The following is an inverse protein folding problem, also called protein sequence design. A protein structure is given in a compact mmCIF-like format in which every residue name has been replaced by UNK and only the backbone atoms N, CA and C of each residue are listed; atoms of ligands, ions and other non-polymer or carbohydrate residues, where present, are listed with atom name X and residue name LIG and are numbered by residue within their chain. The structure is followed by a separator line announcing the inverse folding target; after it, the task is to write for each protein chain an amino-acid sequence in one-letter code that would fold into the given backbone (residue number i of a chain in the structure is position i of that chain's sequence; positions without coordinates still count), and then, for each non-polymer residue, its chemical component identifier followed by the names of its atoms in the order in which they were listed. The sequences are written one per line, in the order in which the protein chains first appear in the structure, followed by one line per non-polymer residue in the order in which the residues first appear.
data_IF_451085343890
#
_entry.id   IF_451085343890
#
_cell.length_a   1.000
_cell.length_b   1.000
_cell.length_c   1.000
_cell.angle_alpha   90.00
_cell.angle_beta   90.00
_cell.angle_gamma   90.00
#
_symmetry.space_group_name_H-M   'P 1'
#
loop_
_entity.id
_entity.type
_entity.pdbx_description
1 polymer ?
#
# COMPACT_ATOMS: atom_id res chain seq x y z
N UNK A 1 21.49 -6.48 6.37
CA UNK A 1 22.27 -6.19 4.96
C UNK A 1 20.82 -6.55 4.50
N UNK A 2 20.21 -6.47 3.42
CA UNK A 2 19.53 -7.17 2.27
C UNK A 2 20.55 -7.68 0.94
N UNK A 3 20.09 -9.11 1.25
CA UNK A 3 20.46 -9.43 -0.27
C UNK A 3 20.86 -9.05 -1.73
N UNK A 4 21.93 -8.45 -1.50
CA UNK A 4 21.73 -7.51 -3.34
C UNK A 4 21.10 -8.36 -4.35
N UNK A 5 21.38 -10.01 -4.18
CA UNK A 5 20.67 -11.17 -5.35
C UNK A 5 19.38 -11.42 -5.05
N UNK A 6 18.39 -10.61 -4.16
CA UNK A 6 17.03 -10.80 -3.99
C UNK A 6 16.36 -10.17 -5.01
N UNK A 7 15.40 -10.43 -5.84
CA UNK A 7 14.14 -9.42 -6.02
C UNK A 7 13.70 -8.51 -5.04
N UNK A 8 13.04 -7.32 -5.97
CA UNK A 8 11.77 -6.37 -4.72
C UNK A 8 11.08 -7.54 -3.67
N UNK A 9 10.14 -8.10 -4.57
CA UNK A 9 9.30 -8.96 -3.87
C UNK A 9 9.94 -9.26 -2.84
N UNK A 10 10.89 -10.54 -2.92
CA UNK A 10 11.77 -11.55 -1.75
C UNK A 10 12.29 -10.05 -1.26
N UNK A 11 12.61 -8.99 -1.28
CA UNK A 11 13.05 -7.67 -0.12
C UNK A 11 11.62 -7.60 0.92
N UNK A 12 10.78 -7.22 0.25
CA UNK A 12 9.74 -6.90 0.76
C UNK A 12 8.99 -7.85 1.75
N UNK A 13 8.85 -9.08 1.28
CA UNK A 13 8.51 -10.02 1.97
C UNK A 13 9.80 -10.56 3.37
N UNK A 14 10.75 -10.21 3.21
CA UNK A 14 11.53 -10.19 4.30
C UNK A 14 11.59 -8.85 5.24
N UNK A 15 11.35 -7.41 4.95
CA UNK A 15 10.96 -6.54 5.90
C UNK A 15 9.61 -6.12 6.57
N UNK A 16 9.03 -7.25 5.92
CA UNK A 16 7.36 -8.11 6.91
C UNK A 16 7.76 -8.91 7.97
N UNK A 17 8.95 -9.62 8.06
CA UNK A 17 9.29 -10.44 9.11
C UNK A 17 9.80 -9.74 10.45
N UNK A 18 9.36 -9.30 10.95
CA UNK A 18 9.58 -8.26 12.24
C UNK A 18 10.59 -8.84 13.33
N UNK A 19 11.26 -8.62 13.80
CA UNK A 19 12.45 -8.79 14.80
C UNK A 19 11.13 -8.76 16.02
N UNK A 20 11.11 -9.57 16.77
CA UNK A 20 10.66 -9.33 18.87
C UNK A 20 11.46 -9.16 18.96
N UNK A 21 11.46 -7.85 19.80
CA UNK A 21 12.37 -7.28 20.83
C UNK A 21 12.27 -7.22 22.29
N UNK A 22 10.47 -7.09 22.51
CA UNK A 22 10.02 -7.73 23.55
C UNK A 22 8.26 -7.76 23.56
N UNK A 23 7.71 -8.36 24.77
CA UNK A 23 6.38 -8.29 24.62
C UNK A 23 6.03 -7.09 23.96
N UNK A 24 5.15 -7.27 22.93
CA UNK A 24 4.19 -6.46 21.92
C UNK A 24 4.77 -5.34 21.43
N UNK A 25 6.39 -5.19 21.62
CA UNK A 25 7.59 -4.41 20.78
C UNK A 25 8.32 -5.48 19.73
N UNK A 26 8.25 -4.63 18.71
CA UNK A 26 9.02 -5.18 17.28
C UNK A 26 9.75 -4.03 16.42
N UNK A 27 11.07 -4.88 16.21
CA UNK A 27 11.75 -4.50 15.26
C UNK A 27 11.24 -4.22 13.37
N UNK A 28 11.01 -3.42 12.64
CA UNK A 28 11.27 -3.83 11.23
C UNK A 28 12.32 -2.78 10.84
N UNK A 29 13.08 -3.49 9.83
CA UNK A 29 13.90 -3.06 8.38
C UNK A 29 13.27 -3.11 7.21
N UNK A 30 13.70 -1.46 7.17
CA UNK A 30 13.44 -0.96 5.86
C UNK A 30 14.14 -1.11 4.12
N UNK A 31 13.36 -0.87 3.65
CA UNK A 31 13.86 -1.07 1.87
C UNK A 31 14.59 0.41 1.47
N UNK A 32 15.99 0.47 1.19
CA UNK A 32 16.58 1.23 1.31
C UNK A 32 16.53 1.90 -0.26
N UNK A 33 16.21 1.28 -1.19
CA UNK A 33 16.08 1.56 -2.78
C UNK A 33 14.87 2.63 -3.09
N UNK A 34 14.02 2.90 -2.07
CA UNK A 34 13.18 4.20 -2.62
C UNK A 34 13.04 5.69 -2.16
N UNK A 35 14.19 6.00 -1.81
CA UNK A 35 14.94 7.60 -1.64
C UNK A 35 15.27 7.09 -0.18
N UNK A 36 15.63 8.62 0.54
CA UNK A 36 16.01 8.62 1.64
C UNK A 36 14.65 8.68 2.69
N UNK A 37 13.51 8.72 1.98
CA UNK A 37 12.18 8.40 3.64
C UNK A 37 10.97 7.09 2.92
N UNK A 38 11.07 6.56 4.38
CA UNK A 38 9.85 5.29 4.46
C UNK A 38 9.19 5.55 3.12
N UNK A 39 8.98 4.14 2.29
CA UNK A 39 7.21 4.70 1.91
C UNK A 39 6.06 3.83 3.06
N UNK A 40 4.99 4.95 2.91
CA UNK A 40 3.75 4.60 3.93
C UNK A 40 3.08 3.19 3.51
N UNK A 41 3.12 2.89 2.64
CA UNK A 41 2.82 1.53 2.28
C UNK A 41 3.46 0.06 3.34
N UNK A 42 4.76 0.91 3.23
CA UNK A 42 5.50 -0.44 3.85
C UNK A 42 5.70 0.10 5.48
N UNK A 43 5.42 0.86 6.02
CA UNK A 43 4.90 1.22 7.31
C UNK A 43 3.95 0.65 7.64
N UNK A 44 2.59 0.96 6.92
CA UNK A 44 1.19 0.24 7.02
C UNK A 44 1.45 -1.13 7.08
N UNK A 45 2.36 -1.81 6.28
CA UNK A 45 2.17 -3.32 5.85
C UNK A 45 2.68 -3.57 7.44
N UNK A 46 3.90 -3.01 8.13
CA UNK A 46 4.97 -3.46 8.98
C UNK A 46 4.40 -3.38 10.37
N UNK A 47 3.24 -2.51 10.56
CA UNK A 47 2.51 -2.06 11.36
C UNK A 47 1.39 -2.98 11.99
N UNK A 48 0.91 -3.57 10.49
CA UNK A 48 0.00 -4.35 10.44
C UNK A 48 0.36 -5.78 10.93
N UNK A 49 1.86 -6.29 10.44
CA UNK A 49 2.67 -7.12 10.55
C UNK A 49 2.47 -7.42 12.24
N UNK A 50 3.25 -6.36 12.53
CA UNK A 50 3.07 -5.95 14.26
C UNK A 50 1.78 -6.38 15.14
N UNK A 51 0.99 -6.10 14.43
CA UNK A 51 -0.20 -6.62 15.21
C UNK A 51 -1.10 -7.75 15.15
N UNK A 52 -0.83 -8.41 13.56
CA UNK A 52 -0.76 -9.89 13.51
C UNK A 52 0.33 -11.16 14.77
N UNK A 53 1.49 -10.44 15.16
CA UNK A 53 2.56 -11.19 16.10
C UNK A 53 1.17 -11.07 17.47
N UNK A 54 0.18 -10.19 17.63
CA UNK A 54 0.15 -10.59 19.21
C UNK A 54 -2.14 -10.94 18.69
N UNK A 55 -2.62 -11.32 17.96
CA UNK A 55 -3.68 -12.25 17.45
C UNK A 55 -3.76 -13.61 17.13
N UNK A 56 -4.33 -14.24 17.05
CA UNK A 56 -4.29 -15.66 16.73
C UNK A 56 -5.88 -15.84 16.17
N UNK A 57 -6.41 -16.81 15.02
CA UNK A 57 -7.60 -17.15 14.51
C UNK A 57 -8.48 -15.69 13.72
N UNK A 58 -7.60 -14.75 13.77
CA UNK A 58 -8.88 -13.60 13.21
C UNK A 58 -8.19 -12.82 12.30
N UNK A 59 -9.07 -11.94 11.53
CA UNK A 59 -8.40 -11.44 10.37
C UNK A 59 -8.23 -10.20 10.55
N UNK A 60 -6.94 -9.11 9.79
CA UNK A 60 -7.37 -7.89 9.50
C UNK A 60 -8.70 -7.33 9.03
N UNK A 61 -9.23 -6.81 9.20
CA UNK A 61 -10.67 -6.61 8.47
C UNK A 61 -10.60 -4.38 8.23
N UNK A 62 -9.99 -4.38 9.09
CA UNK A 62 -9.88 -2.78 8.70
C UNK A 62 -8.69 -1.80 9.75
N UNK A 63 -8.15 -0.74 9.09
CA UNK A 63 -7.51 -0.06 9.21
C UNK A 63 -7.52 1.42 9.53
N UNK A 64 -6.94 2.00 10.51
CA UNK A 64 -7.28 3.71 10.48
C UNK A 64 -5.79 4.53 10.73
N UNK A 65 -4.98 5.17 9.90
CA UNK A 65 -3.85 5.24 10.44
C UNK A 65 -3.67 6.75 10.14
N UNK A 66 -2.47 7.68 10.64
CA UNK A 66 -2.14 8.69 10.73
C UNK A 66 -0.64 8.74 10.38
N UNK A 67 -0.06 9.71 9.38
CA UNK A 67 1.49 9.76 9.38
C UNK A 67 1.73 11.09 10.04
N UNK A 68 2.14 11.06 10.66
CA UNK A 68 2.83 12.10 11.81
C UNK A 68 4.13 12.77 11.25
N UNK A 69 5.75 12.00 10.88
CA UNK A 69 6.33 12.28 10.53
C UNK A 69 7.43 11.54 9.62
N UNK A 70 7.69 12.50 8.28
CA UNK A 70 8.43 11.35 7.69
C UNK A 70 9.48 10.51 8.56
N UNK A 71 9.73 9.15 7.95
CA UNK A 71 10.48 7.99 8.58
C UNK A 71 11.47 8.07 7.40
N UNK A 72 12.94 7.70 8.18
CA UNK A 72 14.12 7.29 7.81
C UNK A 72 13.99 5.94 7.29
N UNK A 73 14.84 5.74 6.10
CA UNK A 73 14.88 4.64 5.49
C UNK A 73 16.60 3.80 6.12
N UNK A 74 17.40 4.75 6.65
CA UNK A 74 18.86 4.61 6.99
C UNK A 74 18.79 3.74 8.78
N UNK A 75 17.73 3.61 9.12
CA UNK A 75 17.37 3.21 10.51
C UNK A 75 16.42 2.70 10.82
N UNK A 76 16.22 1.23 11.26
CA UNK A 76 14.80 0.50 12.04
C UNK A 76 13.64 1.33 12.07
N UNK A 77 12.89 0.88 12.25
CA UNK A 77 11.44 1.21 12.80
C UNK A 77 11.07 0.22 13.92
N UNK A 78 10.62 0.85 15.48
CA UNK A 78 10.02 0.18 16.40
C UNK A 78 8.36 0.15 16.47
N UNK A 79 7.84 -0.86 16.48
CA UNK A 79 6.53 -0.77 16.41
C UNK A 79 6.06 -1.62 17.78
N UNK A 80 5.18 -0.30 18.62
CA UNK A 80 4.82 -0.62 19.90
C UNK A 80 3.10 -1.35 19.47
N UNK A 81 2.51 -2.43 19.85
CA UNK A 81 1.29 -2.94 19.79
C UNK A 81 1.07 -2.41 21.36
N UNK A 82 -0.14 -1.78 21.51
CA UNK A 82 -1.30 -1.74 22.31
C UNK A 82 -2.36 -2.78 22.40
N UNK A 83 -2.62 -3.71 22.81
CA UNK A 83 -3.85 -4.51 23.34
C UNK A 83 -5.29 -4.04 24.00
N UNK A 84 -5.70 -3.14 22.88
CA UNK A 84 -6.91 -2.53 23.10
C UNK A 84 -8.10 -3.32 23.96
N UNK A 85 -8.54 -4.19 22.34
CA UNK A 85 -9.62 -4.99 23.46
C UNK A 85 -8.95 -6.58 22.72
N UNK A 86 -9.73 -7.09 23.79
CA UNK A 86 -9.41 -8.96 22.94
C UNK A 86 -11.05 -9.00 23.18
N UNK A 87 -12.15 -9.31 22.47
CA UNK A 87 -13.34 -9.84 22.16
C UNK A 87 -13.42 -11.07 21.89
N UNK A 88 -14.39 -11.50 21.86
CA UNK A 88 -14.66 -12.84 20.95
C UNK A 88 -14.97 -13.17 19.25
N UNK A 89 -15.46 -12.04 18.99
CA UNK A 89 -15.98 -11.95 17.49
C UNK A 89 -14.19 -10.54 16.74
N UNK A 90 -14.31 -9.98 18.04
CA UNK A 90 -13.70 -8.39 16.95
C UNK A 90 -12.34 -8.30 18.44
N UNK A 91 -11.02 -8.08 17.61
CA UNK A 91 -10.33 -7.86 18.39
C UNK A 91 -9.62 -6.52 17.85
N UNK A 92 -9.05 -5.33 18.85
CA UNK A 92 -8.67 -4.30 18.71
C UNK A 92 -7.48 -4.13 18.84
N UNK A 93 -6.20 -3.23 18.55
CA UNK A 93 -4.55 -3.03 18.08
C UNK A 93 -4.64 -1.96 17.86
N UNK A 94 -4.01 -1.11 18.62
CA UNK A 94 -3.00 0.47 18.68
C UNK A 94 -1.93 0.15 18.19
N UNK A 95 -1.06 0.66 17.30
CA UNK A 95 0.33 0.52 16.41
C UNK A 95 0.76 1.55 16.76
N UNK A 96 2.08 2.18 17.33
CA UNK A 96 2.64 3.44 17.02
C UNK A 96 4.07 3.01 16.56
N UNK A 97 4.11 3.82 15.43
CA UNK A 97 5.93 3.49 14.63
C UNK A 97 6.49 4.77 15.17
N UNK A 98 7.93 4.19 15.70
CA UNK A 98 9.08 4.94 15.92
C UNK A 98 10.61 4.72 16.05
N UNK A 99 10.78 5.99 15.42
CA UNK A 99 12.54 6.30 15.14
C UNK A 99 12.57 7.91 15.94
N UNK A 100 13.90 7.42 16.31
CA UNK A 100 14.65 8.35 17.37
C UNK A 100 14.10 8.89 18.80
N UNK A 101 13.35 7.36 19.47
CA UNK A 101 12.20 8.13 20.67
C UNK A 101 10.93 9.13 19.67
N UNK A 102 10.61 9.23 18.87
CA UNK A 102 9.48 10.20 18.25
C UNK A 102 8.50 8.88 17.77
N UNK A 103 7.04 9.29 17.76
CA UNK A 103 6.30 8.59 16.70
C UNK A 103 6.09 9.41 15.32
N UNK A 104 6.29 8.51 14.51
CA UNK A 104 6.37 8.69 13.07
C UNK A 104 5.03 8.57 12.40
N UNK A 105 4.58 7.43 13.05
CA UNK A 105 2.87 6.96 12.41
C UNK A 105 2.16 6.60 13.69
N UNK A 106 0.75 6.62 13.73
CA UNK A 106 0.04 5.53 14.50
C UNK A 106 -0.91 4.96 13.61
N UNK A 107 -1.75 4.03 14.17
CA UNK A 107 -2.48 3.38 13.33
C UNK A 107 -3.41 2.33 14.22
N UNK A 108 -5.02 2.69 14.22
CA UNK A 108 -5.74 1.44 15.17
C UNK A 108 -6.25 0.27 14.13
N UNK A 109 -5.84 -1.02 14.37
CA UNK A 109 -6.23 -2.02 13.68
C UNK A 109 -7.33 -2.68 14.26
N UNK A 110 -8.83 -3.00 13.60
CA UNK A 110 -9.56 -4.42 13.92
C UNK A 110 -9.59 -5.46 13.08
N UNK A 111 -9.73 -6.52 14.10
CA UNK A 111 -9.54 -8.21 13.84
C UNK A 111 -10.92 -8.68 13.93
N UNK A 112 -11.31 -10.01 13.04
CA UNK A 112 -12.25 -10.24 13.20
C UNK A 112 -12.08 -11.65 13.10
N UNK A 113 -13.55 -12.51 13.48
CA UNK A 113 -13.47 -13.94 13.12
C UNK A 113 -13.97 -14.84 12.42
N UNK A 114 -14.31 -15.28 11.45
CA UNK A 114 -14.68 -15.81 10.52
C UNK A 114 -16.29 -16.18 10.34
N UNK A 115 -16.93 -15.57 10.01
CA UNK A 115 -18.83 -15.47 10.56
C UNK A 115 -19.32 -15.35 9.22
N UNK A 116 -20.90 -15.86 8.66
CA UNK A 116 -21.36 -15.88 8.25
C UNK A 116 -22.17 -14.61 8.43
N UNK A 117 -22.60 -14.02 7.14
CA UNK A 117 -23.72 -12.91 6.66
C UNK A 117 -24.02 -12.66 5.82
N UNK A 118 -24.75 -11.35 5.60
CA UNK A 118 -25.33 -10.99 3.92
C UNK A 118 -24.03 -10.77 3.38
N UNK A 119 -24.20 -10.58 2.08
CA UNK A 119 -23.39 -10.84 0.82
C UNK A 119 -23.43 -9.66 -0.17
N UNK A 120 -22.69 -8.88 -0.68
CA UNK A 120 -22.98 -8.19 -1.66
C UNK A 120 -21.97 -7.44 -1.90
N UNK A 121 -21.58 -6.95 -3.31
CA UNK A 121 -20.58 -5.76 -3.31
C UNK A 121 -20.77 -5.39 -4.80
N UNK A 122 -20.06 -3.81 -4.76
CA UNK A 122 -20.74 -3.08 -5.99
C UNK A 122 -19.78 -3.74 -7.44
N UNK A 123 -20.28 -3.40 -8.32
CA UNK A 123 -19.88 -3.86 -9.87
C UNK A 123 -18.53 -3.13 -9.94
N UNK A 124 -17.60 -4.08 -10.75
CA UNK A 124 -16.29 -3.62 -10.74
C UNK A 124 -16.11 -2.36 -12.39
N UNK A 125 -15.51 -1.38 -12.17
CA UNK A 125 -15.66 -0.70 -13.10
C UNK A 125 -15.47 -1.40 -14.32
N UNK A 126 -16.03 -0.69 -15.42
CA UNK A 126 -15.50 -1.60 -16.80
C UNK A 126 -13.72 -0.82 -17.44
N UNK A 127 -13.17 -1.41 -17.63
CA UNK A 127 -11.38 -1.36 -18.19
C UNK A 127 -11.10 -2.47 -18.95
N UNK A 128 -10.29 -2.28 -19.83
CA UNK A 128 -9.74 -2.84 -20.15
C UNK A 128 -8.68 -4.10 -19.53
N UNK A 129 -9.14 -5.64 -19.31
CA UNK A 129 -8.23 -6.57 -18.97
C UNK A 129 -6.66 -6.60 -19.04
N UNK A 130 -5.70 -6.96 -18.08
CA UNK A 130 -4.79 -6.62 -17.96
C UNK A 130 -3.88 -6.82 -18.93
N UNK A 131 -4.40 -8.06 -19.65
CA UNK A 131 -3.72 -8.87 -20.68
C UNK A 131 -3.65 -8.07 -21.70
N UNK A 132 -4.14 -7.27 -22.42
CA UNK A 132 -4.23 -6.10 -23.21
C UNK A 132 -3.84 -4.99 -22.95
N UNK A 133 -3.20 -4.74 -21.78
CA UNK A 133 -2.26 -3.29 -21.13
C UNK A 133 -0.60 -3.56 -20.71
N UNK A 134 -0.04 -2.82 -21.18
CA UNK A 134 1.42 -2.81 -21.45
C UNK A 134 2.13 -2.65 -19.58
N UNK A 135 3.13 -3.15 -19.64
CA UNK A 135 3.96 -2.86 -18.13
C UNK A 135 4.29 -2.07 -18.07
N UNK A 136 4.17 -0.83 -16.78
CA UNK A 136 4.26 0.60 -16.95
C UNK A 136 5.69 0.38 -16.80
N UNK A 137 6.48 -0.28 -16.17
CA UNK A 137 7.77 -0.34 -16.34
C UNK A 137 8.57 -0.41 -17.68
N UNK A 138 8.07 -1.27 -18.46
CA UNK A 138 8.30 -1.09 -19.57
C UNK A 138 8.05 0.06 -20.55
N UNK A 139 6.82 0.58 -20.55
CA UNK A 139 6.24 1.84 -21.24
C UNK A 139 7.56 2.80 -20.70
N UNK A 140 7.66 3.04 -19.27
CA UNK A 140 8.57 4.08 -18.66
C UNK A 140 10.52 3.68 -18.80
N UNK A 141 10.51 2.40 -19.25
CA UNK A 141 12.01 2.50 -20.06
C UNK A 141 12.15 2.90 -21.15
N UNK A 142 11.28 2.54 -22.62
CA UNK A 142 11.02 3.41 -23.70
C UNK A 142 11.04 4.54 -23.93
N UNK A 143 10.27 5.45 -22.69
CA UNK A 143 10.05 7.04 -22.43
C UNK A 143 11.05 7.53 -22.03
N UNK A 144 12.80 7.03 -22.08
CA UNK A 144 13.91 7.11 -21.47
C UNK A 144 14.16 7.36 -19.81
N UNK A 145 13.62 6.55 -19.47
CA UNK A 145 13.32 5.96 -17.89
C UNK A 145 13.75 7.50 -16.84
N UNK A 146 14.83 7.45 -16.03
CA UNK A 146 14.33 8.75 -14.97
C UNK A 146 14.93 10.38 -15.67
N UNK A 147 14.89 10.09 -17.24
CA UNK A 147 14.92 11.65 -17.67
C UNK A 147 13.76 12.07 -18.52
N UNK A 148 12.77 10.74 -18.46
CA UNK A 148 11.31 11.17 -18.76
C UNK A 148 10.90 12.20 -18.47
N UNK A 149 9.40 12.82 -18.71
CA UNK A 149 8.26 13.55 -18.44
C UNK A 149 8.56 13.68 -17.31
N UNK A 150 8.79 15.07 -16.74
CA UNK A 150 9.02 15.42 -15.16
C UNK A 150 7.12 15.06 -14.65
N UNK A 151 6.00 14.75 -15.47
CA UNK A 151 4.97 14.31 -14.59
C UNK A 151 5.27 13.06 -14.36
N UNK A 152 5.94 12.05 -14.54
CA UNK A 152 6.00 10.95 -14.39
C UNK A 152 6.48 10.90 -13.15
N UNK A 153 6.03 9.89 -12.44
CA UNK A 153 6.20 9.43 -10.58
C UNK A 153 7.45 8.91 -11.10
N UNK A 154 8.28 8.90 -9.75
CA UNK A 154 9.82 8.43 -9.57
C UNK A 154 9.45 7.08 -9.49
N UNK A 155 8.89 6.83 -8.81
CA UNK A 155 7.86 5.32 -8.81
C UNK A 155 7.18 4.87 -9.79
N UNK A 156 7.18 5.09 -10.96
CA UNK A 156 6.76 4.51 -12.08
C UNK A 156 8.15 4.07 -13.25
N UNK A 157 9.39 4.66 -12.59
CA UNK A 157 10.32 4.34 -13.15
C UNK A 157 11.46 3.50 -12.54
N UNK A 158 11.10 2.77 -11.22
CA UNK A 158 11.59 1.72 -10.60
C UNK A 158 10.90 0.24 -10.61
N UNK A 159 11.79 -0.62 -10.86
CA UNK A 159 10.97 -2.11 -10.57
C UNK A 159 10.49 -2.23 -8.92
N UNK A 160 9.42 -2.93 -8.62
CA UNK A 160 8.42 -3.20 -8.10
C UNK A 160 8.23 -4.17 -7.57
N UNK A 161 8.07 -4.26 -6.13
CA UNK A 161 7.31 -5.87 -5.97
C UNK A 161 6.24 -6.23 -6.27
N UNK A 162 5.65 -5.39 -7.21
CA UNK A 162 4.31 -5.40 -8.02
C UNK A 162 4.34 -4.93 -9.20
N UNK A 163 3.91 -6.18 -10.53
CA UNK A 163 3.22 -5.99 -11.82
C UNK A 163 2.48 -4.26 -11.72
N UNK A 164 2.60 -3.51 -12.89
CA UNK A 164 1.54 -2.28 -12.61
C UNK A 164 1.74 -2.24 -14.54
N UNK A 165 -0.27 -2.08 -14.61
CA UNK A 165 -0.53 -2.04 -15.67
C UNK A 165 -1.24 -0.35 -15.88
N UNK A 166 -1.39 0.30 -16.23
CA UNK A 166 -2.04 1.72 -15.90
C UNK A 166 -3.17 1.29 -16.89
N UNK A 167 -4.64 1.71 -16.92
CA UNK A 167 -5.48 1.26 -18.12
C UNK A 167 -5.02 2.86 -18.91
N UNK A 168 -4.90 3.91 -18.22
CA UNK A 168 -4.18 5.36 -19.10
C UNK A 168 -2.37 5.34 -19.28
N UNK A 169 -2.16 4.44 -20.26
CA UNK A 169 -0.79 4.27 -20.93
C UNK A 169 0.35 5.18 -20.46
N UNK A 170 0.99 5.29 -19.47
CA UNK A 170 2.15 6.13 -19.52
C UNK A 170 3.01 7.07 -20.89
N UNK A 171 2.83 8.60 -20.78
CA UNK A 171 3.26 9.36 -22.18
C UNK A 171 1.89 9.47 -22.98
N UNK A 172 1.04 8.76 -22.88
CA UNK A 172 -0.02 9.08 -23.57
C UNK A 172 -0.94 10.10 -24.03
N UNK A 173 -1.66 10.49 -24.67
CA UNK A 173 -2.23 12.02 -24.75
C UNK A 173 -3.55 11.60 -23.32
N UNK A 174 -4.43 10.59 -23.44
CA UNK A 174 -5.62 10.59 -22.72
C UNK A 174 -4.21 10.67 -20.87
N UNK A 175 -2.99 9.91 -20.82
CA UNK A 175 -2.38 9.91 -19.51
C UNK A 175 -1.97 11.40 -19.15
N UNK A 176 -1.84 12.38 -19.87
CA UNK A 176 -1.75 13.58 -20.09
C UNK A 176 -2.83 14.18 -19.51
N UNK A 177 -3.62 13.84 -19.88
CA UNK A 177 -5.54 14.78 -19.56
C UNK A 177 -5.30 14.84 -18.23
N UNK A 178 -6.49 16.22 -18.30
CA UNK A 178 -7.31 15.90 -16.68
C UNK A 178 -8.21 14.91 -16.34
N UNK A 179 -7.94 14.78 -15.14
CA UNK A 179 -8.98 13.60 -14.77
C UNK A 179 -9.52 13.30 -13.35
N UNK A 180 -9.86 12.53 -13.02
CA UNK A 180 -10.51 12.61 -11.58
C UNK A 180 -10.40 11.05 -10.77
N UNK A 181 -10.34 10.13 -12.06
CA UNK A 181 -9.69 8.58 -11.70
C UNK A 181 -8.69 8.17 -12.43
N UNK A 182 -8.04 7.22 -11.87
CA UNK A 182 -7.04 6.30 -12.09
C UNK A 182 -6.61 4.41 -12.27
N UNK A 183 -7.41 4.14 -12.79
CA UNK A 183 -7.39 2.45 -12.67
C UNK A 183 -6.23 2.11 -12.93
N UNK A 184 -5.44 1.13 -12.48
CA UNK A 184 -4.36 0.37 -12.51
C UNK A 184 -4.42 -1.10 -12.10
N UNK A 185 -4.56 -2.24 -13.25
CA UNK A 185 -3.58 -3.10 -12.50
C UNK A 185 -2.24 -3.68 -12.12
N UNK A 186 -2.56 -4.43 -10.59
CA UNK A 186 -1.40 -4.56 -10.21
C UNK A 186 -1.27 -6.30 -9.90
N UNK A 187 -0.26 -6.50 -10.06
CA UNK A 187 -0.12 -8.23 -9.40
C UNK A 187 1.54 -8.24 -8.11
N UNK A 188 1.19 -8.73 -7.32
CA UNK A 188 2.82 -9.19 -6.65
C UNK A 188 3.45 -9.95 -7.83
N UNK A 189 4.67 -9.75 -7.71
CA UNK A 189 5.64 -10.46 -8.63
C UNK A 189 6.12 -11.99 -8.42
N UNK A 190 5.77 -12.30 -6.84
CA UNK A 190 6.69 -13.44 -6.61
C UNK A 190 5.23 -14.29 -5.88
N UNK A 191 4.98 -15.89 -5.97
CA UNK A 191 4.58 -16.05 -5.22
C UNK A 191 4.18 -15.84 -3.84
N UNK A 192 2.80 -15.56 -3.17
CA UNK A 192 3.33 -15.44 -2.06
C UNK A 192 3.00 -16.31 -0.51
N UNK A 193 4.24 -16.34 -0.31
CA UNK A 193 5.11 -17.72 0.20
C UNK A 193 5.62 -17.20 1.75
N UNK A 194 5.24 -17.56 3.09
CA UNK A 194 5.73 -17.52 4.01
C UNK A 194 7.10 -17.99 4.29
N UNK A 195 7.96 -17.29 4.79
CA UNK A 195 9.59 -17.22 5.15
C UNK A 195 10.20 -18.53 5.76
N UNK A 196 9.28 -19.37 6.65
CA UNK A 196 9.85 -20.52 7.03
C UNK A 196 8.45 -21.53 6.94
N UNK A 197 8.82 -22.55 6.96
CA UNK A 197 7.99 -23.54 7.05
C UNK A 197 7.12 -23.97 8.14
N UNK A 198 5.35 -24.38 8.05
CA UNK A 198 4.90 -24.46 9.46
C UNK A 198 4.29 -25.62 9.03
N UNK A 199 4.42 -26.31 10.27
CA UNK A 199 3.72 -27.89 10.18
C UNK A 199 2.27 -27.53 10.19
N UNK A 200 1.68 -27.26 11.08
CA UNK A 200 0.38 -27.08 10.89
C UNK A 200 -0.78 -26.41 10.07
N UNK A 201 -1.47 -27.17 9.36
CA UNK A 201 -1.91 -26.48 8.18
C UNK A 201 -2.89 -24.99 8.75
N UNK A 202 -3.32 -25.15 9.54
CA UNK A 202 -4.15 -24.20 10.12
C UNK A 202 -3.39 -23.24 10.21
N UNK A 203 -2.57 -23.09 10.91
CA UNK A 203 -1.91 -22.01 11.08
C UNK A 203 -0.79 -21.52 10.41
N UNK A 204 -0.39 -22.35 8.88
CA UNK A 204 -0.06 -21.87 7.59
C UNK A 204 -0.86 -21.12 6.95
N UNK A 205 -2.30 -21.74 7.22
CA UNK A 205 -3.19 -20.87 6.22
C UNK A 205 -3.63 -19.64 7.04
N UNK A 206 -3.56 -19.50 8.15
CA UNK A 206 -3.98 -18.57 8.84
C UNK A 206 -2.86 -17.43 8.38
N UNK A 207 -1.11 -17.26 9.09
CA UNK A 207 -0.18 -16.86 8.18
C UNK A 207 0.28 -16.58 7.46
N UNK A 208 -0.33 -17.19 6.38
CA UNK A 208 -0.05 -16.82 4.83
C UNK A 208 -1.97 -15.91 4.26
N UNK A 209 -2.65 -16.09 5.14
CA UNK A 209 -3.90 -15.13 4.92
C UNK A 209 -3.15 -13.56 5.83
N UNK A 210 -2.38 -13.45 6.90
CA UNK A 210 -2.27 -12.39 7.21
C UNK A 210 -1.05 -11.73 6.23
N UNK A 211 -0.19 -12.76 5.59
CA UNK A 211 0.75 -12.05 5.55
C UNK A 211 0.40 -11.43 3.52
N UNK A 212 -1.22 -12.00 3.32
CA UNK A 212 -1.39 -11.02 2.14
C UNK A 212 -2.20 -9.70 2.37
N UNK A 213 -2.90 -9.98 3.52
CA UNK A 213 -3.68 -8.63 3.83
C UNK A 213 -2.45 -7.81 4.58
N UNK A 214 -1.08 -8.20 5.25
CA UNK A 214 0.10 -6.83 5.07
C UNK A 214 0.44 -6.68 3.39
N UNK A 215 0.39 -7.36 2.91
CA UNK A 215 0.66 -7.05 1.08
C UNK A 215 -0.07 -6.33 0.88
N UNK A 216 -1.37 -6.17 1.32
CA UNK A 216 -2.56 -5.45 0.64
C UNK A 216 -2.79 -3.97 1.37
N UNK A 217 -1.87 -4.00 2.43
CA UNK A 217 -2.14 -2.88 3.44
C UNK A 217 -0.91 -2.22 2.49
N UNK A 218 0.62 -2.67 2.35
CA UNK A 218 1.74 -1.81 1.33
C UNK A 218 0.99 -1.58 -0.11
N UNK A 219 -0.01 -2.21 -0.66
CA UNK A 219 -0.07 -1.84 -2.23
C UNK A 219 -1.43 -0.68 -2.29
N UNK A 220 -1.76 -0.75 -0.65
CA UNK A 220 -3.25 0.34 -0.49
C UNK A 220 -2.40 1.69 -0.86
N UNK A 221 -1.22 2.08 -0.21
CA UNK A 221 -0.66 3.12 -0.35
C UNK A 221 0.32 3.97 -1.79
N UNK A 222 -0.19 2.36 -2.54
CA UNK A 222 0.48 3.11 -4.14
C UNK A 222 -0.16 4.32 -4.96
N UNK A 223 0.27 5.09 -5.17
CA UNK A 223 -0.21 6.25 -5.98
C UNK A 223 -1.39 6.76 -5.49
N UNK A 224 -1.86 6.97 -4.29
CA UNK A 224 -3.21 7.52 -3.67
C UNK A 224 -3.13 8.93 -3.73
N UNK A 225 -2.03 9.73 -3.18
CA UNK A 225 -2.00 10.81 -3.00
C UNK A 225 -1.22 11.26 -4.07
N UNK A 226 -0.86 10.84 -5.17
CA UNK A 226 -0.96 11.24 -6.91
C UNK A 226 -2.06 11.31 -7.45
N UNK A 227 -2.99 10.70 -7.62
CA UNK A 227 -4.18 10.61 -7.86
C UNK A 227 -5.04 12.06 -7.17
N UNK A 228 -4.83 12.61 -6.64
CA UNK A 228 -5.56 14.09 -6.26
C UNK A 228 -4.58 15.08 -7.34
N UNK A 229 -3.65 15.27 -7.76
CA UNK A 229 -3.36 15.90 -8.15
C UNK A 229 -3.73 15.80 -10.17
N UNK A 230 -4.44 14.58 -10.04
CA UNK A 230 -4.68 14.26 -11.74
C UNK A 230 -5.74 15.40 -12.13
N UNK A 231 -6.91 15.81 -11.55
CA UNK A 231 -7.36 17.05 -12.32
C UNK A 231 -7.09 18.32 -12.66
N UNK A 232 -6.07 18.42 -12.50
CA UNK A 232 -4.54 19.39 -12.81
C UNK A 232 -3.68 19.18 -13.42
N UNK A 233 -3.13 17.38 -14.23
CA UNK A 233 -2.31 17.24 -14.49
C UNK A 233 -1.61 18.11 -15.70
N UNK A 234 -2.83 18.67 -16.67
CA UNK A 234 -2.54 19.62 -17.63
C UNK A 234 -1.68 20.74 -17.44
N UNK A 235 -1.99 21.18 -16.39
CA UNK A 235 -1.66 22.66 -15.77
C UNK A 235 -0.38 22.73 -14.96
N UNK A 236 -0.11 21.18 -14.57
CA UNK A 236 1.00 21.26 -13.01
C UNK A 236 1.96 20.48 -13.49
N UNK A 237 2.81 20.88 -13.12
CA UNK A 237 3.94 20.26 -12.60
C UNK A 237 4.43 19.47 -11.30
N UNK A 238 4.29 18.17 -11.80
CA UNK A 238 4.14 17.20 -10.51
C UNK A 238 5.71 17.76 -9.09
N UNK A 239 6.60 18.11 -10.01
CA UNK A 239 7.72 18.77 -9.23
C UNK A 239 7.45 19.64 -8.34
N UNK A 240 6.64 20.86 -8.60
CA UNK A 240 6.07 21.55 -8.50
C UNK A 240 5.12 21.72 -7.06
N UNK A 241 5.16 20.60 -6.59
CA UNK A 241 3.73 20.06 -5.53
C UNK A 241 4.38 18.91 -4.53
N UNK A 242 4.66 19.54 -3.01
CA UNK A 242 5.14 18.58 -2.61
C UNK A 242 4.17 18.17 -1.92
N UNK A 243 4.21 16.47 -2.14
CA UNK A 243 3.27 15.63 -1.84
C UNK A 243 3.66 14.61 -0.40
N UNK A 244 2.63 14.33 0.39
CA UNK A 244 2.74 13.47 1.58
C UNK A 244 1.31 12.69 1.86
N UNK A 245 1.19 11.65 2.59
CA UNK A 245 0.31 10.72 3.37
C UNK A 245 -0.13 11.63 4.30
N UNK A 246 -1.25 11.87 4.84
CA UNK A 246 -1.61 12.17 6.02
C UNK A 246 -2.13 11.36 7.04
N UNK A 247 -3.21 11.26 6.56
CA UNK A 247 -4.35 9.66 7.04
C UNK A 247 -4.46 8.55 6.06
N UNK A 248 -4.91 7.71 6.38
CA UNK A 248 -4.99 6.53 5.27
C UNK A 248 -5.81 5.76 6.11
N UNK A 249 -7.54 5.00 5.95
CA UNK A 249 -8.13 3.73 5.91
C UNK A 249 -8.36 3.05 5.11
N UNK A 250 -8.29 1.61 5.62
CA UNK A 250 -8.50 0.83 4.87
C UNK A 250 -9.36 -0.56 5.00
N UNK A 251 -10.21 -1.00 4.32
CA UNK A 251 -11.10 -2.43 4.75
C UNK A 251 -11.06 -2.97 4.25
N UNK A 252 -10.38 -4.62 4.45
CA UNK A 252 -10.33 -5.36 3.76
C UNK A 252 -11.53 -6.49 3.75
N UNK A 253 -11.85 -6.56 2.89
CA UNK A 253 -13.61 -7.35 2.87
C UNK A 253 -13.24 -9.00 2.58
N UNK A 254 -12.46 -9.57 1.76
CA UNK A 254 -11.70 -10.61 1.31
C UNK A 254 -10.68 -11.16 1.70
N UNK A 255 -10.38 -12.64 1.33
CA UNK A 255 -9.06 -12.80 1.26
C UNK A 255 -8.39 -12.34 0.03
N UNK A 256 -7.32 -11.84 -0.86
CA UNK A 256 -7.15 -11.42 -1.97
C UNK A 256 -5.69 -12.51 -2.71
N UNK A 257 -6.06 -13.30 -3.22
CA UNK A 257 -4.96 -13.75 -4.41
C UNK A 257 -4.04 -12.77 -4.76
N UNK A 258 -3.22 -12.26 -4.20
CA UNK A 258 -1.80 -11.04 -4.76
C UNK A 258 -1.06 -12.25 -5.96
N UNK A 259 -1.41 -12.71 -6.07
CA UNK A 259 -0.80 -13.92 -7.54
C UNK A 259 -1.21 -13.80 -8.67
N UNK A 260 -2.81 -13.05 -8.56
CA UNK A 260 -3.71 -12.45 -9.90
C UNK A 260 -3.78 -10.97 -9.60
N UNK A 261 -4.54 -10.98 -10.46
CA UNK A 261 -4.86 -9.12 -11.16
C UNK A 261 -5.55 -8.91 -10.38
N UNK A 262 -5.10 -7.56 -9.67
CA UNK A 262 -6.48 -6.88 -8.78
C UNK A 262 -6.46 -5.41 -9.66
N UNK A 263 -7.55 -4.80 -9.81
CA UNK A 263 -7.83 -3.81 -10.63
C UNK A 263 -7.76 -2.79 -8.89
N UNK A 264 -6.63 -1.81 -9.01
CA UNK A 264 -6.47 -1.01 -8.20
C UNK A 264 -7.68 0.21 -8.65
N UNK A 265 -8.63 0.21 -8.73
CA UNK A 265 -9.45 1.38 -9.06
C UNK A 265 -9.32 2.90 -8.11
N UNK A 266 -8.63 4.10 -8.51
CA UNK A 266 -8.23 5.38 -7.49
C UNK A 266 -9.31 6.28 -8.01
N UNK A 267 -9.45 7.14 -7.50
CA UNK A 267 -10.46 8.41 -8.09
C UNK A 267 -10.17 9.29 -6.41
N UNK A 268 -10.50 10.54 -6.85
CA UNK A 268 -10.13 11.51 -6.30
C UNK A 268 -11.31 12.49 -6.38
N UNK A 269 -11.70 13.07 -5.58
CA UNK A 269 -13.34 13.82 -5.17
C UNK A 269 -12.83 15.23 -4.80
N UNK A 270 -11.88 15.62 -3.95
CA UNK A 270 -11.91 17.06 -3.75
C UNK A 270 -9.98 17.32 -3.88
N UNK A 271 -9.70 18.57 -3.86
CA UNK A 271 -7.94 19.58 -3.41
C UNK A 271 -8.67 20.83 -3.15
N UNK A 272 -8.26 20.75 -1.46
CA UNK A 272 -8.41 22.24 -1.25
C UNK A 272 -7.72 22.15 -0.19
N UNK A 273 -7.16 23.60 0.26
CA UNK A 273 -6.51 23.92 1.57
C UNK A 273 -5.11 23.20 1.96
N UNK A 274 -4.58 22.96 0.50
CA UNK A 274 -3.33 22.02 0.32
C UNK A 274 -3.51 20.87 0.89
N UNK A 275 -4.30 20.24 0.75
CA UNK A 275 -5.03 18.59 0.84
C UNK A 275 -5.85 18.30 -0.39
N UNK A 276 -5.27 16.85 -0.86
CA UNK A 276 -6.37 16.29 -1.48
C UNK A 276 -7.11 14.91 -0.86
N UNK A 277 -8.13 14.79 -1.39
CA UNK A 277 -8.92 13.22 -0.91
C UNK A 277 -8.85 12.42 -1.91
N UNK A 278 -8.98 11.48 -1.74
CA UNK A 278 -8.88 9.67 -2.95
C UNK A 278 -9.54 8.89 -1.83
N UNK A 279 -10.39 8.28 -2.67
CA UNK A 279 -10.89 6.76 -2.36
C UNK A 279 -10.47 5.58 -3.17
N UNK A 280 -10.51 4.47 -3.13
CA UNK A 280 -10.04 3.77 -4.03
C UNK A 280 -10.73 2.42 -3.22
N UNK A 281 -10.85 0.89 -4.26
CA UNK A 281 -11.28 0.09 -4.03
C UNK A 281 -10.50 -1.04 -5.57
N UNK A 282 -10.08 -1.98 -4.49
CA UNK A 282 -9.56 -3.36 -5.28
C UNK A 282 -10.30 -4.48 -5.72
N UNK A 283 -10.96 -4.73 -6.65
CA UNK A 283 -11.49 -6.04 -7.44
C UNK A 283 -10.27 -6.88 -8.21
N UNK A 284 -10.82 -8.20 -7.98
CA UNK A 284 -10.10 -9.06 -8.23
C UNK A 284 -11.05 -9.70 -9.74
N UNK A 285 -9.92 -10.11 -10.50
CA UNK A 285 -10.39 -10.22 -12.03
C UNK A 285 -11.73 -10.91 -12.23
N UNK A 286 -11.62 -11.43 -11.30
CA UNK A 286 -13.29 -11.51 -11.65
C UNK A 286 -14.43 -10.93 -11.39
N UNK A 287 -13.90 -9.53 -10.76
CA UNK A 287 -15.00 -8.94 -10.66
C UNK A 287 -15.52 -8.31 -9.36
N UNK A 288 -15.30 -9.27 -8.23
CA UNK A 288 -15.34 -9.33 -6.42
C UNK A 288 -14.76 -8.77 -6.04
N UNK A 289 -14.99 -7.39 -4.95
CA UNK A 289 -14.80 -6.41 -4.52
C UNK A 289 -13.61 -7.28 -3.26
N UNK A 290 -12.17 -6.51 -2.99
CA UNK A 290 -11.92 -7.46 -2.15
C UNK A 290 -11.05 -6.21 -1.20
N UNK A 291 -11.19 -4.96 -1.58
CA UNK A 291 -10.97 -3.84 -0.27
C UNK A 291 -11.23 -2.34 -1.02
N UNK A 292 -11.57 -1.97 0.26
CA UNK A 292 -11.87 -0.29 0.09
C UNK A 292 -11.18 0.87 0.89
N UNK A 293 -10.72 1.88 0.20
CA UNK A 293 -9.46 2.65 1.18
C UNK A 293 -10.13 3.95 0.85
N UNK A 294 -9.64 4.58 1.92
CA UNK A 294 -9.59 6.28 1.62
C UNK A 294 -8.23 7.22 2.41
N UNK A 295 -7.79 7.59 1.61
CA UNK A 295 -6.62 8.86 1.80
C UNK A 295 -6.68 9.77 1.72
N UNK A 296 -6.15 10.99 2.34
CA UNK A 296 -5.75 12.25 2.72
C UNK A 296 -4.42 12.27 2.25
N UNK A 297 -3.77 13.12 1.48
CA UNK A 297 -2.66 13.51 1.29
C UNK A 297 -2.62 15.29 1.11
N UNK A 298 -1.35 15.53 1.39
CA UNK A 298 -0.67 16.79 1.36
C UNK A 298 -0.34 17.11 -0.16
N UNK A 299 -0.84 18.29 -0.76
CA UNK A 299 -0.84 19.13 -1.50
C UNK A 299 -0.12 20.18 -1.72
N UNK A 300 1.10 20.32 -1.48
CA UNK A 300 1.32 22.41 -1.11
C UNK A 300 2.22 21.88 -2.37
N UNK A 301 2.31 23.65 -3.19
CA UNK A 301 2.53 24.25 -4.26
C UNK A 301 3.91 24.45 -3.50
N UNK A 302 5.46 24.03 -4.08
CA UNK A 302 6.69 25.14 -3.63
C UNK A 302 6.29 26.12 -4.30
N UNK A 303 6.83 27.25 -2.94
CA UNK A 303 7.19 28.69 -3.22
C UNK A 303 8.33 28.24 -4.15
N UNK A 304 8.27 29.23 -4.80
CA UNK A 304 9.54 29.79 -6.08
C UNK A 304 10.18 30.56 -5.45
N UNK A 305 11.56 30.33 -4.79
CA UNK A 305 12.28 30.98 -4.40
C UNK A 305 12.62 32.28 -5.19
#
# INVERSE_FOLDING_TARGET
MSDPGLSRAAKLLNVLDLKKIEENLYQGENETENGARLFGGQVLAQASAAAYRTVEKVHLHSLHAYFLRPGRVDRPVLYEVERVRDGRSFVTRRIVAIQNGQAIFNMDASFQADELGLEHSAPMPNVPPPRELREDVEVARELGGAQADPRMSPMAKVDRPFHLRSVFELGSKAWGEDRFWNPTWIKFREAVTLPQAIEDPEEAAFRQQALARCLIAYASDMGLVSTAVLPHQASTNRSEIQMASLGHSLWIHRAAPLDEWLLFHKRTSTAQSSRGMVHSEFFAESGVLVASMSQEGLLRKRRSD
#
